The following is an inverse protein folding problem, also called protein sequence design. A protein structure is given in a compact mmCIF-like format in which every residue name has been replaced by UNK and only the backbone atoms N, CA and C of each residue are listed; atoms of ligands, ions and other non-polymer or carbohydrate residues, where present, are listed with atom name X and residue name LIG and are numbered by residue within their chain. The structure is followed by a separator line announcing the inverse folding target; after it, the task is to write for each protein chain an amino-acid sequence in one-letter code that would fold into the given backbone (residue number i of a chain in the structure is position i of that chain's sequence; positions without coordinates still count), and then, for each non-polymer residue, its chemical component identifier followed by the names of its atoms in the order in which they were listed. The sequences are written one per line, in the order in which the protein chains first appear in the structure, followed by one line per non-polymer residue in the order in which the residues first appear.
data_IF_824029165798
#
_entry.id   IF_824029165798
#
_cell.length_a   1.000
_cell.length_b   1.000
_cell.length_c   1.000
_cell.angle_alpha   90.00
_cell.angle_beta   90.00
_cell.angle_gamma   90.00
#
_symmetry.space_group_name_H-M   'P 1'
#
loop_
_entity.id
_entity.type
_entity.pdbx_description
1 polymer ?
#
# COMPACT_ATOMS: atom_id res chain seq x y z
N UNK A 1 15.97 -1.57 4.31
CA UNK A 1 15.38 -1.41 2.97
C UNK A 1 15.33 -3.13 3.00
N UNK A 2 14.25 -3.20 2.43
CA UNK A 2 14.35 -4.71 1.96
C UNK A 2 14.65 -5.39 0.40
N UNK A 3 15.27 -4.61 -0.29
CA UNK A 3 15.58 -5.39 -1.45
C UNK A 3 14.57 -5.32 -3.05
N UNK A 4 15.74 -5.61 -3.69
CA UNK A 4 14.57 -5.61 -5.01
C UNK A 4 13.02 -6.23 -5.00
N UNK A 5 13.24 -7.16 -3.84
CA UNK A 5 11.72 -8.27 -4.20
C UNK A 5 10.53 -6.80 -3.29
N UNK A 6 11.17 -6.07 -2.26
CA UNK A 6 9.96 -5.37 -2.39
C UNK A 6 9.44 -4.38 -3.09
N UNK A 7 10.74 -3.81 -4.21
CA UNK A 7 10.47 -2.81 -5.31
C UNK A 7 9.45 -3.58 -5.73
N UNK A 8 9.38 -5.13 -6.43
CA UNK A 8 8.89 -5.51 -7.09
C UNK A 8 7.07 -5.96 -6.61
N UNK A 9 7.22 -6.34 -5.53
CA UNK A 9 5.97 -6.80 -4.77
C UNK A 9 5.00 -4.89 -4.87
N UNK A 10 6.05 -4.25 -4.49
CA UNK A 10 5.27 -2.20 -4.78
C UNK A 10 4.79 -1.99 -6.02
N UNK A 11 5.42 -2.34 -7.24
CA UNK A 11 4.76 -2.16 -8.68
C UNK A 11 3.61 -3.18 -8.73
N UNK A 12 3.71 -4.74 -8.62
CA UNK A 12 2.64 -5.42 -8.73
C UNK A 12 1.18 -4.91 -7.57
N UNK A 13 1.36 -4.32 -6.56
CA UNK A 13 0.37 -3.67 -5.75
C UNK A 13 -0.58 -2.46 -6.76
N UNK A 14 0.44 -1.55 -6.44
CA UNK A 14 0.64 -0.35 -7.85
C UNK A 14 -0.36 -0.77 -8.96
N UNK A 15 -0.03 -1.73 -10.03
CA UNK A 15 -0.11 -2.31 -11.08
C UNK A 15 -2.10 -2.92 -10.65
N UNK A 16 -2.06 -3.36 -9.31
CA UNK A 16 -3.63 -3.58 -9.01
C UNK A 16 -4.40 -2.83 -8.67
N UNK A 17 -4.21 -1.39 -7.95
CA UNK A 17 -4.98 -0.06 -7.73
C UNK A 17 -4.97 0.41 -9.07
N UNK A 18 -3.60 0.16 -10.34
CA UNK A 18 -4.26 1.14 -11.58
C UNK A 18 -5.49 0.53 -11.98
N UNK A 19 -5.50 -1.13 -12.37
CA UNK A 19 -6.09 -1.33 -13.01
C UNK A 19 -7.70 -2.16 -12.63
N UNK A 20 -7.77 -2.11 -11.32
CA UNK A 20 -8.74 -2.53 -10.29
C UNK A 20 -9.30 -0.99 -9.27
N UNK A 21 -9.80 0.01 -9.92
CA UNK A 21 -9.54 1.35 -8.70
C UNK A 21 -10.76 0.55 -7.63
N UNK A 22 -11.37 -0.53 -8.04
CA UNK A 22 -12.31 -0.68 -6.58
C UNK A 22 -11.95 -0.72 -5.17
N UNK A 23 -11.89 -0.27 -4.51
CA UNK A 23 -10.90 -0.59 -3.18
C UNK A 23 -11.47 -1.73 -2.31
N UNK A 24 -12.28 -2.37 -2.27
CA UNK A 24 -12.70 -4.03 -2.08
C UNK A 24 -11.70 -4.70 -2.80
N UNK A 25 -11.04 -4.50 -4.30
CA UNK A 25 -10.92 -5.37 -5.35
C UNK A 25 -9.34 -5.43 -4.74
N UNK A 26 -8.59 -3.70 -4.95
CA UNK A 26 -7.56 -4.00 -4.37
C UNK A 26 -6.74 -4.03 -2.99
N UNK A 27 -7.44 -3.31 -2.51
CA UNK A 27 -7.10 -3.35 -0.93
C UNK A 27 -7.43 -5.01 -0.31
N UNK A 28 -8.27 -5.46 -0.96
CA UNK A 28 -8.60 -6.88 -0.92
C UNK A 28 -7.30 -8.06 -0.99
N UNK A 29 -6.82 -7.71 -2.03
CA UNK A 29 -5.36 -8.13 -2.48
C UNK A 29 -4.22 -7.56 -2.21
N UNK A 30 -3.84 -6.36 -2.01
CA UNK A 30 -2.37 -5.78 -1.41
C UNK A 30 -2.96 -6.47 0.27
N UNK A 31 -4.14 -6.76 0.85
CA UNK A 31 -4.37 -7.24 2.44
C UNK A 31 -3.90 -8.62 2.67
N UNK A 32 -3.82 -9.13 0.94
CA UNK A 32 -3.46 -10.91 1.12
C UNK A 32 -2.29 -11.13 0.76
N UNK A 33 -1.29 -10.20 -0.16
CA UNK A 33 0.08 -9.90 -0.03
C UNK A 33 0.16 -9.95 1.29
N UNK A 34 -0.08 -8.35 1.98
CA UNK A 34 0.60 -8.14 2.92
C UNK A 34 0.79 -9.67 4.46
N UNK A 35 -0.23 -10.57 4.18
CA UNK A 35 -0.04 -11.22 5.05
C UNK A 35 1.26 -12.22 5.51
N UNK A 36 1.30 -12.61 4.14
CA UNK A 36 2.55 -13.45 3.74
C UNK A 36 3.54 -12.33 3.35
N UNK A 37 3.92 -11.07 3.63
CA UNK A 37 4.62 -10.83 3.36
C UNK A 37 6.57 -10.67 2.99
N UNK A 38 6.31 -11.73 3.28
CA UNK A 38 7.94 -12.18 3.83
C UNK A 38 8.01 -13.21 2.17
N UNK A 39 7.22 -13.35 1.24
CA UNK A 39 6.98 -14.19 0.48
C UNK A 39 6.90 -13.43 -0.90
N UNK A 40 6.97 -12.23 -0.42
CA UNK A 40 6.56 -11.22 -1.68
C UNK A 40 8.04 -10.96 -2.74
N UNK A 41 7.93 -11.50 -4.25
CA UNK A 41 6.78 -11.53 -4.99
C UNK A 41 6.72 -12.59 -5.55
N UNK A 42 7.15 -13.94 -4.70
CA UNK A 42 6.70 -15.48 -5.30
C UNK A 42 5.51 -15.34 -6.12
N UNK A 43 5.46 -15.81 -7.43
CA UNK A 43 4.35 -16.44 -8.60
C UNK A 43 2.92 -17.03 -7.72
N UNK A 44 3.63 -18.03 -7.17
CA UNK A 44 2.21 -18.46 -6.28
C UNK A 44 1.34 -17.70 -5.00
N UNK A 45 1.99 -16.94 -4.50
CA UNK A 45 1.49 -16.16 -3.65
C UNK A 45 0.53 -14.72 -4.35
N UNK A 46 1.45 -14.30 -5.80
CA UNK A 46 0.55 -13.22 -5.89
C UNK A 46 -0.75 -14.16 -6.93
N UNK A 47 -0.83 -15.51 -7.26
CA UNK A 47 -1.97 -15.97 -8.04
C UNK A 47 -2.81 -16.17 -7.48
N UNK A 48 -2.20 -16.82 -6.34
CA UNK A 48 -3.52 -17.32 -4.83
C UNK A 48 -4.10 -16.00 -4.76
N UNK A 49 -3.80 -14.61 -4.18
CA UNK A 49 -4.58 -13.72 -3.78
C UNK A 49 -5.30 -12.97 -5.23
N UNK A 50 -4.53 -13.16 -6.35
CA UNK A 50 -5.51 -12.49 -7.61
C UNK A 50 -6.56 -13.75 -7.61
N UNK A 51 -6.53 -14.48 -7.69
CA UNK A 51 -7.56 -15.72 -7.68
C UNK A 51 -8.65 -15.33 -6.49
N UNK A 52 -8.06 -15.36 -5.19
CA UNK A 52 -9.18 -14.75 -4.29
C UNK A 52 -10.13 -13.60 -3.97
N UNK A 53 -9.47 -12.49 -4.78
CA UNK A 53 -10.01 -11.16 -5.57
C UNK A 53 -10.27 -10.43 -6.14
N UNK A 54 -10.63 -11.81 -7.54
CA UNK A 54 -11.45 -11.68 -8.74
C UNK A 54 -10.40 -10.57 -9.62
N UNK A 55 -8.81 -10.74 -9.21
CA UNK A 55 -7.99 -9.84 -10.34
C UNK A 55 -7.59 -11.09 -10.90
N UNK A 56 -7.50 -10.36 -12.35
CA UNK A 56 -6.48 -11.21 -13.74
C UNK A 56 -5.15 -11.37 -13.67
N UNK A 57 -4.63 -12.37 -12.73
CA UNK A 57 -3.32 -12.68 -12.96
C UNK A 57 -2.53 -11.94 -14.29
N UNK A 58 -2.70 -12.16 -15.34
CA UNK A 58 -2.30 -11.85 -16.77
C UNK A 58 -2.52 -10.69 -16.75
N UNK A 59 -3.53 -9.70 -16.50
CA UNK A 59 -3.19 -8.19 -16.89
C UNK A 59 -2.58 -7.75 -15.43
N UNK A 60 -2.47 -8.33 -14.40
CA UNK A 60 -1.44 -7.52 -13.30
C UNK A 60 -0.03 -7.93 -14.00
N UNK A 61 0.33 -8.73 -14.47
CA UNK A 61 1.53 -9.36 -14.95
C UNK A 61 1.93 -8.62 -16.13
N UNK A 62 1.18 -8.71 -17.24
CA UNK A 62 1.55 -7.51 -18.20
C UNK A 62 1.48 -6.20 -17.84
N UNK A 63 0.75 -5.43 -16.51
CA UNK A 63 0.74 -4.21 -16.36
C UNK A 63 2.23 -3.90 -16.02
N UNK A 64 2.97 -5.11 -14.62
CA UNK A 64 4.07 -4.82 -14.46
C UNK A 64 5.11 -5.25 -15.38
N UNK A 65 5.46 -6.03 -16.87
CA UNK A 65 6.06 -5.91 -17.71
C UNK A 65 6.44 -5.40 -19.01
N UNK A 66 5.06 -4.09 -18.68
CA UNK A 66 4.34 -3.46 -20.01
C UNK A 66 5.48 -2.58 -20.12
N UNK A 67 6.06 -2.26 -21.92
CA UNK A 67 7.12 -1.56 -22.17
C UNK A 67 8.42 -1.57 -21.28
N UNK A 68 8.94 -3.19 -21.46
CA UNK A 68 9.96 -3.83 -20.45
C UNK A 68 10.06 -3.10 -19.23
N UNK A 69 9.20 -3.11 -18.65
CA UNK A 69 9.20 -2.89 -16.94
C UNK A 69 8.74 -1.11 -16.82
N UNK A 70 8.98 -0.15 -17.68
CA UNK A 70 8.88 1.08 -17.50
C UNK A 70 7.57 1.75 -16.83
N UNK A 71 5.99 1.36 -17.13
CA UNK A 71 5.37 1.35 -17.13
C UNK A 71 5.33 1.18 -15.33
N UNK A 72 5.69 0.21 -14.86
CA UNK A 72 5.75 -0.79 -13.45
C UNK A 72 6.62 0.62 -12.64
N UNK A 73 7.37 0.92 -13.28
CA UNK A 73 8.72 1.89 -12.37
C UNK A 73 8.45 3.42 -12.50
N UNK A 74 7.67 4.01 -13.13
CA UNK A 74 6.83 4.84 -13.54
C UNK A 74 5.93 5.09 -12.12
N UNK A 75 4.57 4.12 -12.26
CA UNK A 75 3.98 3.71 -11.26
C UNK A 75 4.64 4.34 -9.70
N UNK A 76 5.70 3.23 -9.07
CA UNK A 76 6.60 3.03 -8.58
C UNK A 76 7.57 4.89 -7.96
N UNK A 77 7.74 5.30 -8.89
CA UNK A 77 8.70 6.52 -8.97
C UNK A 77 7.57 7.50 -8.22
N UNK A 78 6.10 7.71 -9.16
CA UNK A 78 4.95 8.48 -8.84
C UNK A 78 4.65 8.57 -7.32
N UNK A 79 4.59 7.15 -6.77
CA UNK A 79 4.23 6.43 -5.30
C UNK A 79 5.63 7.08 -4.48
N UNK A 80 6.74 7.19 -4.49
CA UNK A 80 7.63 7.82 -4.12
C UNK A 80 7.79 9.22 -4.32
N UNK A 81 7.39 9.43 -5.00
CA UNK A 81 7.60 11.26 -5.23
C UNK A 81 6.10 12.08 -3.87
N UNK A 82 5.13 11.13 -4.54
CA UNK A 82 3.95 11.66 -3.31
C UNK A 82 4.46 11.47 -2.14
N UNK A 83 5.55 10.39 -1.92
CA UNK A 83 5.54 10.07 0.03
C UNK A 83 6.12 10.98 0.27
N UNK A 84 7.29 11.74 -0.82
CA UNK A 84 8.48 12.25 -0.23
C UNK A 84 7.62 14.16 0.15
N UNK A 85 6.55 14.50 -0.92
CA UNK A 85 6.24 15.79 -1.23
C UNK A 85 5.20 15.96 0.26
N UNK A 86 5.06 14.72 0.97
CA UNK A 86 4.21 14.22 1.90
C UNK A 86 4.89 14.21 3.46
N UNK A 87 6.22 14.63 3.27
CA UNK A 87 7.01 14.60 4.39
C UNK A 87 7.54 13.35 5.05
N UNK A 88 6.80 11.82 4.54
CA UNK A 88 7.16 11.09 5.00
C UNK A 88 8.58 10.25 4.99
N UNK A 89 8.84 9.91 5.66
CA UNK A 89 9.86 9.45 6.16
C UNK A 89 10.26 8.10 6.94
N UNK A 90 9.36 7.27 7.46
CA UNK A 90 9.16 6.53 7.72
C UNK A 90 8.19 5.53 7.51
N UNK A 91 7.95 4.21 6.83
CA UNK A 91 7.31 3.17 6.89
C UNK A 91 7.02 2.60 7.72
N UNK A 92 5.85 2.22 8.91
CA UNK A 92 4.77 2.69 8.34
C UNK A 92 4.24 4.37 9.23
N UNK A 93 3.56 5.09 8.40
CA UNK A 93 3.19 6.29 8.49
C UNK A 93 1.71 6.15 8.08
N UNK A 94 0.99 6.61 9.54
CA UNK A 94 -0.71 6.80 9.19
C UNK A 94 -0.55 8.62 9.52
N UNK A 95 -1.26 9.19 7.59
CA UNK A 95 -1.90 10.12 7.80
C UNK A 95 -3.29 10.47 7.97
N UNK A 96 -4.02 11.66 8.95
CA UNK A 96 -5.00 12.21 8.46
C UNK A 96 -5.28 13.49 8.59
N UNK A 97 -6.34 13.94 7.78
CA UNK A 97 -6.41 15.24 7.31
C UNK A 97 -4.76 16.25 6.96
N UNK A 98 -4.24 14.89 5.65
CA UNK A 98 -2.56 16.01 5.89
C UNK A 98 -1.68 15.85 6.72
N UNK A 99 -2.12 15.56 7.75
CA UNK A 99 -1.45 15.81 8.96
C UNK A 99 -0.70 14.44 9.50
N UNK A 100 0.83 14.27 9.63
CA UNK A 100 1.19 12.91 10.56
C UNK A 100 0.06 12.77 11.34
N UNK A 101 -0.37 11.32 11.86
CA UNK A 101 -1.24 11.29 13.04
C UNK A 101 -0.49 9.82 13.35
N UNK A 102 0.16 9.15 13.17
CA UNK A 102 0.50 8.10 13.92
C UNK A 102 1.86 6.98 13.07
N UNK A 103 3.16 6.99 13.85
CA UNK A 103 4.20 6.51 13.13
C UNK A 103 4.80 5.03 14.13
N UNK A 104 4.83 3.95 12.88
CA UNK A 104 4.94 2.66 13.83
C UNK A 104 6.77 2.62 12.97
N UNK A 105 7.52 2.44 13.65
CA UNK A 105 8.57 1.78 13.76
C UNK A 105 9.37 1.44 14.63
N UNK A 106 10.09 0.37 13.94
CA UNK A 106 10.92 -1.17 14.48
C UNK A 106 9.76 -1.70 15.87
N UNK A 107 8.63 -1.88 15.71
CA UNK A 107 7.53 -2.43 16.60
C UNK A 107 6.86 -1.59 16.66
N UNK A 108 7.21 -0.65 17.45
CA UNK A 108 7.08 1.06 18.18
C UNK A 108 5.86 1.67 17.31
N UNK A 109 5.18 2.32 18.43
CA UNK A 109 4.31 3.19 17.94
C UNK A 109 4.76 4.94 18.35
N UNK A 110 5.13 5.75 17.70
CA UNK A 110 5.14 7.52 18.63
C UNK A 110 4.22 8.13 17.72
N UNK A 111 4.08 9.24 17.98
CA UNK A 111 3.45 10.37 17.46
C UNK A 111 2.19 10.28 16.98
N UNK A 112 1.37 9.69 17.90
CA UNK A 112 -0.20 9.28 18.06
C UNK A 112 -0.68 10.23 19.46
N UNK A 113 -1.26 11.08 18.66
CA UNK A 113 -1.94 12.10 19.54
C UNK A 113 -3.00 11.60 20.43
N UNK A 114 -3.63 11.11 20.00
CA UNK A 114 -4.91 10.24 20.53
C UNK A 114 -4.89 8.59 20.40
N UNK A 115 -3.77 7.85 20.32
CA UNK A 115 -3.80 6.62 20.46
C UNK A 115 -3.07 5.93 18.98
N UNK A 116 -2.89 4.74 19.05
CA UNK A 116 -2.31 3.80 17.95
C UNK A 116 -3.53 2.81 17.23
N UNK A 117 -3.93 3.01 18.61
CA UNK A 117 -5.79 1.80 18.38
C UNK A 117 -6.51 2.15 17.21
N UNK A 118 -7.27 1.53 16.75
CA UNK A 118 -7.93 1.56 15.33
C UNK A 118 -9.23 2.30 16.11
N UNK A 119 -9.29 1.73 17.51
CA UNK A 119 -10.89 2.99 17.53
C UNK A 119 -10.73 4.45 18.11
N UNK A 120 -9.25 4.85 18.58
CA UNK A 120 -8.55 5.89 18.38
C UNK A 120 -8.77 6.22 17.24
N UNK A 121 -8.58 6.35 15.76
CA UNK A 121 -8.54 6.63 14.75
C UNK A 121 -9.38 6.89 14.32
N UNK A 122 -10.49 5.87 14.82
CA UNK A 122 -11.92 5.76 14.21
C UNK A 122 -12.84 7.10 14.82
N UNK A 123 -12.45 7.29 15.74
CA UNK A 123 -12.77 9.02 16.97
C UNK A 123 -12.00 9.86 16.41
N UNK A 124 -10.82 9.88 16.04
CA UNK A 124 -10.65 10.99 15.10
C UNK A 124 -10.80 11.61 13.82
N UNK A 125 -11.31 10.36 13.06
CA UNK A 125 -11.70 10.66 11.61
C UNK A 125 -13.25 11.11 12.20
N UNK A 126 -13.88 10.67 12.98
CA UNK A 126 -15.57 11.47 13.03
C UNK A 126 -15.35 12.49 13.85
N UNK A 127 -14.50 13.21 14.46
CA UNK A 127 -13.88 14.52 15.16
C UNK A 127 -14.20 15.26 13.88
N UNK A 128 -12.58 15.22 13.05
CA UNK A 128 -13.23 16.17 11.80
C UNK A 128 -13.99 16.19 10.99
N UNK A 129 -14.85 14.79 10.49
CA UNK A 129 -15.72 14.92 9.61
C UNK A 129 -16.90 16.01 10.04
N UNK A 130 -17.13 16.12 11.33
CA UNK A 130 -18.26 17.01 12.51
C UNK A 130 -17.91 18.34 12.49
N UNK A 131 -15.95 18.94 12.02
CA UNK A 131 -15.99 19.87 12.13
C UNK A 131 -15.76 20.45 10.75
N UNK A 132 -15.96 20.38 9.69
CA UNK A 132 -16.38 20.21 8.05
C UNK A 132 -18.11 20.70 7.68
#
# INVERSE_FOLDING_TARGET
MHGPSECMGNIIELCARELYPDPKINLGFIMCLTRDYEHIPDRSLIEDCALEHAIDFQKLNDCAVKEDGAHGLDLLRTSIQRTADAGVTKSCTIRLDGQIYCIRDGGEWSDCPTGPGVNDLILAIEKLRRQS
#
